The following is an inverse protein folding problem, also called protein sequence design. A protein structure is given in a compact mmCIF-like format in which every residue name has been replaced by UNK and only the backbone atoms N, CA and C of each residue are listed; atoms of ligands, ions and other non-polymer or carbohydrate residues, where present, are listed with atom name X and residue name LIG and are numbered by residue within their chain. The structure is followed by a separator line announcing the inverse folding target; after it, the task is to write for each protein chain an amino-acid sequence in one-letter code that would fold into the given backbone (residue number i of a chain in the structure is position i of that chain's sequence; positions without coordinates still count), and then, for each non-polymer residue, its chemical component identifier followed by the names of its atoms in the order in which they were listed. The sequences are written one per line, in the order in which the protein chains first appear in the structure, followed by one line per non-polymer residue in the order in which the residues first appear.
data_IF_000377591844
#
_entry.id   IF_000377591844
#
_cell.length_a   1.000
_cell.length_b   1.000
_cell.length_c   1.000
_cell.angle_alpha   90.00
_cell.angle_beta   90.00
_cell.angle_gamma   90.00
#
_symmetry.space_group_name_H-M   'P 1'
#
loop_
_entity.id
_entity.type
_entity.pdbx_description
1 polymer ?
#
# COMPACT_ATOMS: atom_id res chain seq x y z
N UNK A 1 28.78 13.97 -3.87
CA UNK A 1 28.73 13.19 -2.53
C UNK A 1 30.03 13.07 -2.49
N UNK A 2 30.24 13.55 -1.06
CA UNK A 2 31.88 13.41 0.04
C UNK A 2 32.38 11.92 0.05
N UNK A 3 33.61 11.53 0.33
CA UNK A 3 33.62 10.43 1.06
C UNK A 3 33.12 10.44 3.01
N UNK A 4 33.20 11.51 3.25
CA UNK A 4 32.63 11.54 4.59
C UNK A 4 31.36 11.47 4.42
N UNK A 5 30.36 12.16 3.68
CA UNK A 5 28.99 11.88 3.50
C UNK A 5 28.55 10.25 3.26
N UNK A 6 29.62 9.68 2.37
CA UNK A 6 29.14 8.13 2.28
C UNK A 6 29.53 7.63 3.36
N UNK A 7 30.83 7.65 4.15
CA UNK A 7 30.63 7.46 5.71
C UNK A 7 29.87 7.32 6.63
N UNK A 8 29.58 8.31 6.87
CA UNK A 8 27.92 8.88 8.02
C UNK A 8 26.73 7.94 7.54
N UNK A 9 26.81 7.70 5.92
CA UNK A 9 25.81 6.78 5.66
C UNK A 9 25.87 5.20 6.09
N UNK A 10 27.08 4.46 6.05
CA UNK A 10 27.23 3.40 6.43
C UNK A 10 26.88 3.20 7.81
N UNK A 11 27.43 4.59 8.51
CA UNK A 11 27.20 4.56 10.31
C UNK A 11 26.07 4.63 10.79
N UNK A 12 25.24 5.06 9.71
CA UNK A 12 24.09 5.60 9.88
C UNK A 12 22.98 4.17 9.50
N UNK A 13 23.79 3.32 8.46
CA UNK A 13 22.75 2.36 8.36
C UNK A 13 23.51 1.23 9.37
N UNK A 14 24.53 1.31 9.88
CA UNK A 14 24.70 0.22 11.01
C UNK A 14 24.18 0.25 12.22
N UNK A 15 23.73 1.58 12.60
CA UNK A 15 22.80 1.86 13.53
C UNK A 15 20.94 1.86 13.18
N UNK A 16 20.81 1.17 11.95
CA UNK A 16 19.35 0.88 11.50
C UNK A 16 18.57 2.19 11.16
N UNK A 17 19.18 3.56 11.20
CA UNK A 17 18.40 4.53 10.21
C UNK A 17 18.44 4.83 8.78
N UNK A 18 18.73 3.34 7.75
CA UNK A 18 18.83 3.22 6.92
C UNK A 18 17.89 2.16 6.25
N UNK A 19 16.92 1.72 7.35
CA UNK A 19 15.52 0.84 7.35
C UNK A 19 14.53 1.44 6.97
N UNK A 20 14.38 1.41 5.65
CA UNK A 20 12.53 1.99 5.76
C UNK A 20 11.56 2.03 6.32
N UNK A 21 10.38 2.52 6.50
CA UNK A 21 9.16 2.81 7.46
C UNK A 21 8.53 1.64 7.12
N UNK A 22 8.34 0.83 7.95
CA UNK A 22 6.81 -0.50 7.83
C UNK A 22 5.67 -0.27 6.82
N UNK A 23 5.77 -1.59 6.43
CA UNK A 23 4.16 -1.42 5.62
C UNK A 23 3.04 -2.32 6.16
N UNK A 24 3.65 -2.41 7.03
CA UNK A 24 2.58 -4.02 7.67
C UNK A 24 2.80 -5.00 7.56
N UNK A 25 3.70 -5.13 6.42
CA UNK A 25 3.98 -6.78 6.00
C UNK A 25 5.08 -6.90 5.75
N UNK A 26 6.06 -7.40 7.03
CA UNK A 26 7.23 -7.63 7.00
C UNK A 26 8.16 -8.98 6.26
N UNK A 27 7.60 -9.57 5.61
CA UNK A 27 7.96 -10.66 4.14
C UNK A 27 8.27 -9.39 3.28
N UNK A 28 7.20 -8.74 2.77
CA UNK A 28 7.52 -7.73 1.87
C UNK A 28 8.45 -6.56 2.14
N UNK A 29 8.25 -6.50 3.43
CA UNK A 29 9.34 -5.14 3.68
C UNK A 29 10.97 -5.98 4.03
N UNK A 30 11.54 -7.32 4.02
CA UNK A 30 12.24 -7.93 3.55
C UNK A 30 12.67 -7.81 2.54
N UNK A 31 11.89 -8.33 1.78
CA UNK A 31 11.78 -8.13 0.07
C UNK A 31 12.55 -6.98 -0.54
N UNK A 32 12.02 -5.78 0.20
CA UNK A 32 11.70 -4.46 -0.82
C UNK A 32 12.38 -3.26 -0.31
N UNK A 33 12.81 -3.24 0.93
CA UNK A 33 13.53 -2.62 2.36
C UNK A 33 12.40 -1.89 2.74
N UNK A 34 11.35 -2.16 3.00
CA UNK A 34 10.16 -0.78 3.57
C UNK A 34 10.20 0.54 2.52
N UNK A 35 9.58 1.10 2.90
CA UNK A 35 9.08 2.29 2.66
C UNK A 35 10.56 3.31 2.83
N UNK A 36 11.81 3.51 1.81
CA UNK A 36 12.76 4.00 2.03
C UNK A 36 12.18 6.24 1.28
N UNK A 37 13.17 6.62 1.49
CA UNK A 37 13.31 7.69 1.38
C UNK A 37 13.79 7.79 -0.45
N UNK A 38 13.49 8.57 -1.26
CA UNK A 38 13.99 8.89 -2.81
C UNK A 38 13.69 7.65 -3.79
N UNK A 39 12.72 6.70 -3.04
CA UNK A 39 12.09 5.81 -4.15
C UNK A 39 10.91 5.61 -4.25
N UNK A 40 10.73 5.77 -5.99
CA UNK A 40 9.61 5.31 -6.67
C UNK A 40 9.40 4.32 -6.56
N UNK A 41 7.74 3.80 -6.42
CA UNK A 41 7.25 2.59 -6.48
C UNK A 41 6.03 2.62 -7.44
N UNK A 42 5.42 1.90 -7.78
CA UNK A 42 4.84 1.26 -9.06
C UNK A 42 4.20 0.53 -8.15
N UNK A 43 2.34 0.26 -8.27
CA UNK A 43 1.63 -0.15 -7.36
C UNK A 43 0.86 -0.61 -8.81
N UNK A 44 0.42 -1.92 -9.15
CA UNK A 44 -0.39 -2.10 -10.42
C UNK A 44 -1.68 -3.26 -9.75
N UNK A 45 -2.37 -3.36 -10.42
CA UNK A 45 -3.69 -4.48 -9.98
C UNK A 45 -4.60 -4.15 -11.84
N UNK A 46 -4.95 -5.49 -12.03
CA UNK A 46 -6.91 -5.58 -12.69
C UNK A 46 -7.72 -4.60 -11.79
N UNK A 47 -8.77 -4.28 -12.38
CA UNK A 47 -9.87 -3.66 -11.24
C UNK A 47 -10.23 -4.71 -10.54
N UNK A 48 -10.36 -4.18 -9.40
CA UNK A 48 -11.08 -4.81 -8.54
C UNK A 48 -10.47 -5.94 -7.46
N UNK A 49 -8.93 -6.06 -7.80
CA UNK A 49 -7.69 -7.03 -6.97
C UNK A 49 -7.38 -6.60 -6.00
N UNK A 50 -7.73 -5.12 -5.40
CA UNK A 50 -7.66 -4.93 -4.15
C UNK A 50 -6.22 -3.73 -3.92
N UNK A 51 -5.95 -3.18 -5.37
CA UNK A 51 -4.61 -2.23 -5.33
C UNK A 51 -4.84 -0.51 -4.39
N UNK A 52 -5.81 -0.18 -4.93
CA UNK A 52 -6.15 0.84 -3.78
C UNK A 52 -5.92 0.26 -2.18
N UNK A 53 -6.90 -0.56 -1.88
CA UNK A 53 -6.82 -1.26 -0.64
C UNK A 53 -5.27 -1.64 0.44
N UNK A 54 -4.45 -2.23 -1.04
CA UNK A 54 -3.23 -2.41 -0.89
C UNK A 54 -2.56 -0.87 -0.26
N UNK A 55 -2.49 0.30 -1.01
CA UNK A 55 -1.72 1.19 -0.86
C UNK A 55 -2.14 1.94 0.40
N UNK A 56 -3.80 1.70 0.47
CA UNK A 56 -4.46 2.47 1.98
C UNK A 56 -3.83 1.57 2.95
N UNK A 57 -3.70 0.43 3.04
CA UNK A 57 -2.77 -0.10 4.26
C UNK A 57 -1.44 -0.30 4.28
N UNK A 58 -0.72 -0.38 3.43
CA UNK A 58 0.53 -0.31 3.41
C UNK A 58 1.54 0.64 2.94
N UNK A 59 0.82 1.77 2.41
CA UNK A 59 1.43 3.19 2.38
C UNK A 59 0.97 3.94 3.35
N UNK A 60 -0.32 3.62 3.85
CA UNK A 60 -0.87 5.01 4.28
C UNK A 60 -0.92 4.72 5.78
N UNK A 61 -1.53 3.59 6.21
CA UNK A 61 -2.51 3.00 7.65
C UNK A 61 -1.18 2.63 8.30
N UNK A 62 -0.42 1.79 7.76
CA UNK A 62 1.15 1.15 8.46
C UNK A 62 2.01 2.41 8.63
N UNK A 63 2.77 3.31 7.91
CA UNK A 63 3.70 4.03 8.59
C UNK A 63 2.99 5.18 9.41
N UNK A 64 1.59 5.45 9.13
CA UNK A 64 0.75 6.00 9.76
C UNK A 64 0.59 5.46 11.62
N UNK A 65 0.38 4.25 11.91
CA UNK A 65 0.45 3.66 13.22
C UNK A 65 1.92 3.79 13.98
N UNK A 66 3.10 3.71 13.13
CA UNK A 66 4.41 4.13 13.79
C UNK A 66 4.74 5.20 13.99
N UNK A 67 4.41 6.06 13.17
CA UNK A 67 5.12 7.30 12.75
C UNK A 67 3.84 8.79 12.90
N UNK A 68 2.61 8.95 13.77
CA UNK A 68 1.93 9.57 13.92
C UNK A 68 2.17 10.53 14.84
N UNK A 69 3.14 10.75 15.59
CA UNK A 69 3.35 11.52 16.71
C UNK A 69 4.83 11.78 16.53
N UNK A 70 5.78 11.26 16.13
CA UNK A 70 7.09 11.23 15.76
C UNK A 70 7.79 12.72 15.03
N UNK A 71 6.41 13.10 14.07
CA UNK A 71 7.29 14.11 12.83
C UNK A 71 7.91 13.81 11.99
N UNK A 72 8.19 12.23 11.66
CA UNK A 72 8.88 11.62 10.79
C UNK A 72 8.12 11.69 9.45
N UNK A 73 7.10 11.38 9.28
CA UNK A 73 6.33 11.47 8.47
C UNK A 73 5.28 12.31 7.48
N UNK A 74 5.20 12.97 6.35
CA UNK A 74 4.43 13.51 5.97
C UNK A 74 3.89 12.69 4.74
N UNK A 75 2.75 12.62 4.19
CA UNK A 75 1.74 11.87 2.99
C UNK A 75 1.09 13.02 2.76
N UNK A 76 1.11 13.07 1.10
CA UNK A 76 0.36 14.22 0.02
C UNK A 76 -0.53 12.78 -1.08
N UNK A 77 -1.99 12.69 -0.34
CA UNK A 77 -2.47 11.57 -1.20
C UNK A 77 -3.53 12.54 -2.13
N UNK A 78 -3.34 11.68 -3.47
CA UNK A 78 -3.75 12.40 -4.82
C UNK A 78 -4.85 11.02 -4.93
N UNK A 79 -6.45 11.86 -4.49
CA UNK A 79 -7.79 10.78 -5.01
C UNK A 79 -8.31 10.90 -5.86
N UNK A 80 -7.38 10.37 -7.05
CA UNK A 80 -8.52 10.67 -8.02
C UNK A 80 -9.50 9.87 -8.77
N UNK A 81 -10.02 8.48 -7.91
CA UNK A 81 -11.18 7.97 -7.95
C UNK A 81 -11.68 7.72 -6.39
N UNK A 82 -11.68 7.95 -5.51
CA UNK A 82 -12.20 7.79 -4.03
C UNK A 82 -12.10 9.42 -3.63
N UNK A 83 -13.48 9.53 -3.20
CA UNK A 83 -13.54 10.56 -2.81
C UNK A 83 -12.91 10.79 -0.82
N UNK A 84 -12.25 11.60 -0.53
CA UNK A 84 -11.80 11.75 0.47
C UNK A 84 -12.20 10.81 2.20
N UNK A 85 -13.77 11.31 2.53
CA UNK A 85 -14.73 10.68 2.91
C UNK A 85 -15.02 9.35 2.90
N UNK A 86 -14.37 8.90 2.20
CA UNK A 86 -14.51 6.86 1.99
C UNK A 86 -13.20 6.65 2.02
N UNK A 87 -12.07 7.57 1.86
CA UNK A 87 -10.40 7.08 2.39
C UNK A 87 -10.27 7.34 3.67
N UNK A 88 -10.78 8.21 4.31
CA UNK A 88 -10.83 8.56 5.72
C UNK A 88 -11.73 7.25 6.73
N UNK A 89 -12.93 7.10 6.00
CA UNK A 89 -13.84 5.95 6.70
C UNK A 89 -13.00 4.61 6.71
N UNK A 90 -12.22 3.93 5.68
CA UNK A 90 -11.42 3.17 5.30
C UNK A 90 -10.49 2.81 6.51
N UNK A 91 -9.37 3.63 6.44
CA UNK A 91 -8.67 4.15 7.63
C UNK A 91 -9.23 4.02 8.63
N UNK A 92 -10.23 4.59 9.45
CA UNK A 92 -10.73 4.93 10.31
C UNK A 92 -10.94 3.06 10.60
N UNK A 93 -11.77 2.67 10.08
CA UNK A 93 -12.18 0.99 10.16
C UNK A 93 -11.17 0.40 10.33
N UNK A 94 -10.34 0.27 9.56
CA UNK A 94 -8.46 -0.27 9.89
C UNK A 94 -7.91 -0.13 11.11
N UNK A 95 -8.02 1.15 11.90
CA UNK A 95 -7.70 1.69 13.22
C UNK A 95 -8.55 1.07 14.01
N UNK A 96 -10.03 0.95 14.11
CA UNK A 96 -10.90 0.48 15.19
C UNK A 96 -10.50 -0.89 15.17
N UNK A 97 -10.65 -1.50 14.15
CA UNK A 97 -10.42 -3.20 14.03
C UNK A 97 -8.98 -3.27 14.94
N UNK A 98 -7.89 -3.02 14.69
CA UNK A 98 -6.70 -2.82 15.09
C UNK A 98 -6.66 -2.56 16.80
N UNK A 99 -6.69 -1.74 16.77
CA UNK A 99 -7.10 -1.04 18.34
C UNK A 99 -8.60 -1.71 19.14
N UNK A 100 -9.30 -1.60 18.75
CA UNK A 100 -10.30 -2.02 20.13
C UNK A 100 -11.15 -3.88 19.23
N UNK A 101 -10.70 -4.57 18.13
CA UNK A 101 -11.36 -5.75 17.49
C UNK A 101 -12.66 -5.22 17.52
N UNK A 102 -13.24 -4.20 16.99
CA UNK A 102 -14.48 -3.99 16.39
C UNK A 102 -14.21 -3.98 15.01
N UNK A 103 -14.99 -4.50 14.33
CA UNK A 103 -15.53 -4.68 12.84
C UNK A 103 -16.83 -3.67 12.70
N UNK A 104 -16.62 -2.47 12.32
CA UNK A 104 -17.39 -1.42 11.28
C UNK A 104 -16.56 -1.26 10.23
N UNK A 105 -17.52 -1.33 8.89
CA UNK A 105 -17.02 -1.29 7.88
C UNK A 105 -17.34 0.18 7.76
N UNK A 106 -16.29 0.76 6.17
CA UNK A 106 -16.35 2.31 5.83
C UNK A 106 -17.67 2.80 5.57
N UNK A 107 -18.74 1.16 4.58
CA UNK A 107 -20.22 1.83 4.21
C UNK A 107 -20.93 1.99 5.60
N UNK A 108 -20.37 1.34 7.12
CA UNK A 108 -21.31 1.69 8.17
C UNK A 108 -20.82 2.75 8.60
N UNK A 109 -20.08 3.22 8.51
CA UNK A 109 -18.95 4.75 9.15
C UNK A 109 -20.29 5.72 8.20
N UNK A 110 -20.35 5.70 7.49
CA UNK A 110 -20.69 6.55 6.41
C UNK A 110 -22.15 6.05 5.99
N UNK A 111 -22.79 5.74 7.00
CA UNK A 111 -24.55 5.19 6.92
C UNK A 111 -24.82 5.04 4.84
N UNK A 112 -23.59 4.63 4.12
CA UNK A 112 -23.99 4.47 2.80
C UNK A 112 -24.84 2.70 2.37
N UNK A 113 -26.18 3.50 2.24
CA UNK A 113 -27.71 2.52 1.97
C UNK A 113 -28.22 1.92 3.10
N UNK A 114 -29.45 1.53 2.84
CA UNK A 114 -30.36 1.08 4.29
C UNK A 114 -29.60 0.07 4.70
N UNK A 115 -28.88 -0.73 4.30
CA UNK A 115 -28.60 -1.61 5.29
C UNK A 115 -27.42 -1.75 6.33
N UNK A 116 -27.07 -0.46 5.59
CA UNK A 116 -25.18 0.17 6.57
C UNK A 116 -26.01 1.13 7.24
N UNK A 117 -26.49 1.84 8.03
CA UNK A 117 -26.96 2.59 8.96
C UNK A 117 -26.36 2.19 9.98
N UNK A 118 -25.26 3.60 10.67
CA UNK A 118 -24.60 2.80 11.59
C UNK A 118 -25.05 2.63 13.26
N UNK A 119 -25.21 1.42 13.90
CA UNK A 119 -25.72 1.71 15.04
C UNK A 119 -25.03 2.65 16.29
N UNK A 120 -26.27 2.93 17.50
CA UNK A 120 -25.53 3.84 18.48
C UNK A 120 -24.63 3.09 18.72
N UNK A 121 -24.19 1.82 19.18
CA UNK A 121 -23.35 1.03 19.75
C UNK A 121 -21.78 0.95 18.87
N UNK A 122 -21.99 0.91 17.96
CA UNK A 122 -20.37 1.15 16.91
C UNK A 122 -20.42 2.56 16.76
N UNK A 123 -21.43 3.60 16.44
CA UNK A 123 -20.99 4.87 17.07
C UNK A 123 -20.48 5.28 18.05
N UNK A 124 -20.40 4.78 19.08
CA UNK A 124 -20.03 5.10 20.47
C UNK A 124 -18.33 5.05 19.79
N UNK A 125 -17.79 3.63 19.45
CA UNK A 125 -16.74 3.66 18.60
C UNK A 125 -15.74 4.00 17.60
N UNK A 126 -17.01 4.68 17.14
CA UNK A 126 -16.44 5.58 16.18
C UNK A 126 -16.01 7.16 16.48
N UNK A 127 -16.73 7.13 17.96
CA UNK A 127 -16.24 8.39 18.61
C UNK A 127 -15.08 8.16 19.06
N UNK A 128 -14.45 6.99 19.92
CA UNK A 128 -12.93 7.02 20.06
C UNK A 128 -11.81 7.51 18.75
N UNK A 129 -12.37 6.88 17.86
CA UNK A 129 -11.26 7.38 16.40
C UNK A 129 -10.85 8.94 16.51
N UNK A 130 -11.87 9.46 17.07
CA UNK A 130 -11.63 11.17 16.57
C UNK A 130 -10.65 11.30 16.88
N UNK A 131 -9.74 11.44 17.74
CA UNK A 131 -8.61 11.66 18.23
C UNK A 131 -7.30 11.41 17.70
N UNK A 132 -8.26 9.72 17.13
CA UNK A 132 -6.52 9.40 16.32
C UNK A 132 -6.62 10.37 14.67
N UNK A 133 -7.91 10.26 14.47
CA UNK A 133 -8.26 10.87 13.19
C UNK A 133 -7.77 12.69 13.06
N UNK A 134 -7.32 13.42 14.55
CA UNK A 134 -7.27 14.78 14.33
C UNK A 134 -5.50 14.96 14.13
N UNK A 135 -5.00 13.49 14.60
CA UNK A 135 -3.73 13.38 14.42
C UNK A 135 -3.71 12.86 12.84
N UNK A 136 -3.89 12.25 12.57
CA UNK A 136 -4.09 11.89 11.24
C UNK A 136 -3.78 12.58 9.89
N UNK A 137 -4.37 14.01 9.99
CA UNK A 137 -5.30 15.09 9.42
C UNK A 137 -3.68 16.24 9.50
N UNK A 138 -2.73 16.09 10.30
CA UNK A 138 -1.58 16.31 10.80
C UNK A 138 -0.56 15.90 9.98
N UNK A 139 -0.29 14.72 9.36
CA UNK A 139 1.01 14.02 8.68
C UNK A 139 -0.18 13.80 7.24
N UNK A 140 -1.11 13.36 7.22
CA UNK A 140 -1.77 12.65 5.62
C UNK A 140 -2.69 13.89 5.41
N UNK A 141 -2.12 14.63 4.12
CA UNK A 141 -3.24 15.48 2.99
C UNK A 141 -4.18 14.93 1.86
N UNK A 142 -5.33 14.61 1.98
CA UNK A 142 -5.98 13.96 0.69
C UNK A 142 -6.02 15.58 -0.33
N UNK A 143 -5.85 15.25 -1.80
CA UNK A 143 -6.30 16.11 -2.59
C UNK A 143 -7.59 15.46 -3.51
N UNK A 144 -8.90 15.40 -3.75
CA UNK A 144 -9.37 14.81 -4.75
C UNK A 144 -10.01 16.16 -5.54
N UNK A 145 -10.33 15.40 -6.62
CA UNK A 145 -10.44 15.80 -7.73
C UNK A 145 -9.81 15.60 -8.85
N UNK A 146 -10.30 16.41 -10.09
CA UNK A 146 -9.72 15.97 -11.44
C UNK A 146 -8.29 16.70 -11.48
N UNK A 147 -7.01 16.57 -11.85
CA UNK A 147 -5.83 16.81 -11.74
C UNK A 147 -5.09 16.62 -12.91
N UNK A 148 -4.36 17.59 -14.33
CA UNK A 148 -3.37 17.32 -14.94
C UNK A 148 -2.40 17.05 -14.42
N UNK A 149 -0.78 16.93 -15.36
CA UNK A 149 0.40 16.83 -14.86
C UNK A 149 1.15 17.82 -13.70
N UNK A 150 0.75 19.58 -14.46
CA UNK A 150 1.34 20.56 -14.06
C UNK A 150 0.44 20.59 -12.19
N UNK A 151 -0.38 20.13 -12.60
CA UNK A 151 -1.36 20.96 -11.07
C UNK A 151 -1.36 19.91 -10.00
N UNK A 152 -1.13 18.60 -10.57
CA UNK A 152 -0.51 17.51 -9.68
C UNK A 152 1.10 17.99 -8.90
N UNK A 153 2.14 18.40 -9.87
CA UNK A 153 3.44 19.06 -9.58
C UNK A 153 3.08 20.05 -8.90
N UNK A 154 2.57 20.70 -9.09
CA UNK A 154 2.37 22.32 -8.65
C UNK A 154 2.12 21.87 -6.99
N UNK A 155 0.57 21.37 -6.85
CA UNK A 155 0.77 20.59 -5.31
C UNK A 155 1.79 20.31 -4.54
N UNK A 156 2.31 19.08 -5.16
CA UNK A 156 3.49 18.42 -4.81
C UNK A 156 4.42 19.66 -4.28
N UNK A 157 5.23 20.46 -4.98
CA UNK A 157 6.02 21.26 -4.83
C UNK A 157 5.45 22.11 -3.59
N UNK A 158 4.36 22.96 -3.52
CA UNK A 158 3.87 23.76 -2.37
C UNK A 158 3.50 22.92 -1.11
N UNK A 159 3.57 21.47 -0.99
CA UNK A 159 3.69 20.72 0.03
C UNK A 159 5.00 20.57 0.19
N UNK A 160 6.22 20.54 0.05
CA UNK A 160 7.79 20.20 -0.26
C UNK A 160 7.71 21.76 0.73
N UNK A 161 7.45 22.73 0.05
CA UNK A 161 7.52 24.30 0.69
C UNK A 161 7.96 23.87 2.28
N UNK A 162 6.47 23.60 2.75
CA UNK A 162 6.11 23.87 3.65
C UNK A 162 7.45 22.80 4.62
N UNK A 163 7.93 21.83 3.99
CA UNK A 163 8.88 20.35 5.02
C UNK A 163 9.79 21.20 4.63
N UNK A 164 10.36 22.06 3.83
CA UNK A 164 11.95 22.83 3.53
C UNK A 164 12.23 23.57 2.63
N UNK A 165 13.26 24.43 1.95
CA UNK A 165 13.64 25.41 1.41
C UNK A 165 13.87 25.44 0.21
N UNK A 166 13.59 25.42 -1.08
CA UNK A 166 14.19 25.19 -2.30
C UNK A 166 15.18 26.83 -2.55
N UNK A 167 16.35 26.32 -2.57
CA UNK A 167 17.12 27.35 -3.23
C UNK A 167 17.64 27.11 -4.69
N UNK A 168 18.27 28.19 -5.36
CA UNK A 168 18.50 27.94 -6.57
C UNK A 168 19.36 26.39 -6.73
N UNK A 169 19.93 25.41 -5.80
CA UNK A 169 20.91 24.45 -6.57
C UNK A 169 19.99 23.44 -5.80
N UNK A 170 19.58 23.56 -4.60
CA UNK A 170 18.98 22.70 -3.73
C UNK A 170 17.99 22.54 -2.98
N UNK A 171 17.44 21.68 -2.86
CA UNK A 171 16.25 21.29 -1.36
C UNK A 171 17.11 21.49 -0.29
N UNK A 172 16.69 22.43 1.01
CA UNK A 172 17.16 22.09 1.86
C UNK A 172 16.13 21.92 2.89
N UNK A 173 15.85 20.10 3.19
CA UNK A 173 14.89 19.63 4.31
C UNK A 173 15.16 20.60 5.43
N UNK A 174 13.72 20.82 6.41
CA UNK A 174 13.85 21.28 8.08
C UNK A 174 14.07 19.95 8.69
N UNK A 175 13.83 18.94 8.21
CA UNK A 175 13.78 17.20 9.20
C UNK A 175 14.59 16.63 8.22
N UNK A 176 15.83 16.34 8.32
CA UNK A 176 16.54 15.30 6.70
C UNK A 176 16.05 13.91 7.35
N UNK A 177 16.02 13.28 8.27
CA UNK A 177 15.13 11.98 8.59
C UNK A 177 13.63 11.78 8.09
N UNK A 178 12.92 13.09 8.05
CA UNK A 178 11.78 12.79 7.68
C UNK A 178 11.66 12.31 6.61
N UNK A 179 10.45 11.27 6.24
CA UNK A 179 9.80 10.80 5.14
C UNK A 179 8.61 10.87 4.61
N UNK A 180 9.00 12.19 3.20
CA UNK A 180 7.67 12.23 2.87
C UNK A 180 7.24 11.70 1.22
N UNK A 181 5.56 11.19 1.51
CA UNK A 181 5.27 10.55 0.20
C UNK A 181 4.08 10.87 -0.47
N UNK A 182 4.13 10.79 -2.04
CA UNK A 182 3.17 11.51 -2.89
C UNK A 182 3.03 10.13 -3.14
N UNK A 183 1.38 9.96 -2.82
CA UNK A 183 0.62 8.95 -3.40
C UNK A 183 -0.44 9.15 -4.83
N UNK A 184 -0.34 8.85 -5.33
CA UNK A 184 -1.30 8.62 -6.95
C UNK A 184 -2.46 7.91 -7.07
N UNK A 185 -3.37 7.71 -6.49
CA UNK A 185 -4.87 6.58 -6.95
C UNK A 185 -5.94 7.19 -7.79
N UNK A 186 -5.71 6.48 -9.08
CA UNK A 186 -4.78 6.33 -9.52
C UNK A 186 -4.40 7.14 -10.87
N UNK A 187 -3.20 7.27 -11.74
CA UNK A 187 -2.59 7.64 -12.34
C UNK A 187 -3.59 7.54 -13.95
N UNK A 188 -4.01 6.76 -14.00
CA UNK A 188 -4.63 6.60 -15.33
C UNK A 188 -6.25 7.25 -15.44
N UNK A 189 -6.17 8.15 -14.11
CA UNK A 189 -7.39 9.32 -14.61
C UNK A 189 -6.45 10.36 -14.56
N UNK A 190 -5.55 10.88 -14.83
CA UNK A 190 -5.11 12.14 -14.94
C UNK A 190 -5.93 12.58 -16.19
N UNK A 191 -6.02 14.07 -16.12
CA UNK A 191 -6.85 14.62 -17.31
C UNK A 191 -5.56 14.86 -17.98
N UNK A 192 -5.71 15.00 -19.29
CA UNK A 192 -5.14 15.53 -20.76
C UNK A 192 -4.63 17.02 -20.61
N UNK A 193 -3.76 17.81 -21.07
CA UNK A 193 -3.90 19.46 -20.71
C UNK A 193 -3.79 19.63 -22.60
N UNK A 194 -3.35 20.41 -22.79
CA UNK A 194 -3.28 20.92 -23.82
C UNK A 194 -1.96 20.71 -25.30
N UNK A 195 -2.42 20.00 -25.89
CA UNK A 195 -1.30 19.67 -26.69
C UNK A 195 -0.92 17.79 -26.50
N UNK A 196 -1.74 17.41 -25.07
CA UNK A 196 -0.87 15.99 -24.72
C UNK A 196 -2.13 15.34 -24.53
N UNK A 197 -2.20 13.73 -25.03
CA UNK A 197 -2.77 13.00 -24.81
C UNK A 197 -2.74 12.48 -23.72
N UNK A 198 -3.35 11.50 -23.03
CA UNK A 198 -3.08 10.63 -21.42
C UNK A 198 -1.88 10.19 -21.41
N UNK A 199 -1.37 9.36 -22.37
CA UNK A 199 -0.12 8.56 -22.05
C UNK A 199 0.95 9.82 -21.90
N UNK A 200 0.74 10.70 -22.93
CA UNK A 200 1.77 11.76 -22.54
C UNK A 200 2.03 12.63 -21.59
N UNK A 201 0.74 12.75 -20.96
CA UNK A 201 0.52 13.27 -19.58
C UNK A 201 1.16 12.63 -18.32
N UNK A 202 0.81 11.04 -18.50
CA UNK A 202 1.23 10.38 -17.76
C UNK A 202 2.91 10.26 -17.37
N UNK A 203 3.51 10.36 -18.46
CA UNK A 203 4.84 10.60 -19.00
C UNK A 203 5.28 11.79 -18.35
N UNK A 204 4.76 12.83 -18.49
CA UNK A 204 5.30 14.11 -18.22
C UNK A 204 5.43 14.31 -16.81
N UNK A 205 4.14 13.81 -16.08
CA UNK A 205 4.03 13.54 -14.56
C UNK A 205 5.35 12.90 -14.04
N UNK A 206 5.17 11.52 -14.50
CA UNK A 206 6.45 10.61 -13.71
C UNK A 206 8.14 11.17 -14.25
N UNK A 207 7.98 11.83 -15.17
CA UNK A 207 9.29 12.44 -15.36
C UNK A 207 9.88 13.69 -14.55
N UNK A 208 9.05 14.62 -14.41
CA UNK A 208 8.85 15.67 -13.12
C UNK A 208 8.67 14.75 -11.83
N UNK A 209 7.98 13.56 -12.21
CA UNK A 209 8.01 12.89 -9.88
C UNK A 209 9.73 12.66 -9.97
N UNK A 210 10.40 11.94 -10.55
CA UNK A 210 11.62 12.03 -10.40
C UNK A 210 13.14 12.62 -10.27
N UNK A 211 12.32 13.90 -11.54
CA UNK A 211 13.21 15.42 -10.91
C UNK A 211 13.29 15.55 -9.24
N UNK A 212 12.15 15.31 -8.81
CA UNK A 212 11.28 16.31 -7.67
C UNK A 212 12.29 15.02 -6.97
N UNK A 213 12.11 14.19 -6.90
CA UNK A 213 12.35 12.96 -5.66
C UNK A 213 14.17 12.76 -6.20
N UNK A 214 14.77 13.12 -6.90
CA UNK A 214 16.18 13.02 -6.73
C UNK A 214 16.82 14.54 -6.38
N UNK A 215 15.95 15.70 -6.37
CA UNK A 215 16.41 16.82 -5.21
C UNK A 215 15.79 17.13 -3.99
N UNK A 216 14.85 16.23 -3.77
CA UNK A 216 13.76 16.21 -2.24
C UNK A 216 14.45 15.39 -1.73
N UNK A 217 14.45 14.11 -1.85
CA UNK A 217 14.53 13.20 -1.51
C UNK A 217 12.95 12.44 -1.14
N UNK A 218 11.63 12.93 -1.70
CA UNK A 218 10.50 12.51 -1.83
C UNK A 218 9.89 11.17 -2.81
N UNK A 219 9.52 10.23 -2.01
CA UNK A 219 9.20 8.51 -2.50
C UNK A 219 7.61 9.17 -3.20
N UNK A 220 7.53 9.21 -4.21
CA UNK A 220 6.19 9.01 -5.38
C UNK A 220 5.92 7.24 -5.29
N UNK A 221 5.09 7.19 -4.64
CA UNK A 221 3.91 5.96 -5.13
C UNK A 221 2.69 6.05 -5.74
N UNK A 222 3.06 5.59 -7.20
CA UNK A 222 2.16 5.37 -8.37
C UNK A 222 1.10 4.20 -8.34
N UNK A 223 0.34 4.32 -8.45
CA UNK A 223 -0.96 3.35 -8.67
C UNK A 223 -1.09 3.12 -9.72
N UNK A 224 -1.38 2.30 -10.73
CA UNK A 224 -2.04 1.68 -12.02
C UNK A 224 -3.07 1.23 -11.92
N UNK A 225 -3.70 0.64 -13.25
CA UNK A 225 -4.57 -0.18 -13.76
C UNK A 225 -3.91 -1.37 -14.67
N UNK A 226 -3.62 -2.49 -14.50
CA UNK A 226 -3.40 -2.99 -15.41
C UNK A 226 -3.72 -3.25 -16.82
N UNK A 227 -3.33 -3.75 -18.00
CA UNK A 227 -4.16 -3.56 -19.73
C UNK A 227 -4.76 -4.89 -19.07
N UNK A 228 -5.80 -5.00 -20.16
CA UNK A 228 -7.13 -5.65 -19.93
C UNK A 228 -6.60 -6.49 -21.01
N UNK A 229 -5.44 -6.90 -22.00
CA UNK A 229 -4.75 -7.78 -22.24
C UNK A 229 -3.76 -8.97 -21.68
N UNK A 230 -4.36 -8.57 -20.31
CA UNK A 230 -3.82 -9.84 -19.40
C UNK A 230 -5.08 -10.75 -19.14
N UNK A 231 -6.16 -10.45 -19.89
CA UNK A 231 -7.55 -10.86 -19.82
C UNK A 231 -7.51 -12.02 -21.15
N UNK A 232 -6.27 -11.83 -22.15
CA UNK A 232 -6.46 -12.61 -23.46
C UNK A 232 -6.18 -14.30 -23.05
N UNK A 233 -7.20 -14.83 -23.75
CA UNK A 233 -7.56 -16.37 -23.57
C UNK A 233 -6.38 -17.19 -24.30
N UNK A 234 -4.83 -16.70 -25.04
CA UNK A 234 -4.14 -17.61 -24.88
C UNK A 234 -3.25 -17.64 -23.97
N UNK A 235 -3.24 -16.83 -23.10
CA UNK A 235 -2.35 -16.69 -21.68
C UNK A 235 -3.09 -17.27 -20.84
N UNK A 236 -4.57 -17.28 -20.66
CA UNK A 236 -5.10 -18.20 -19.86
C UNK A 236 -4.87 -19.40 -19.95
N UNK A 237 -4.59 -20.42 -21.09
CA UNK A 237 -4.32 -21.25 -21.38
C UNK A 237 -3.05 -21.98 -20.84
N UNK A 238 -1.98 -21.15 -20.12
CA UNK A 238 -0.72 -21.57 -19.76
C UNK A 238 -0.56 -20.93 -18.20
N UNK A 239 -0.80 -21.85 -17.31
CA UNK A 239 -0.27 -21.20 -15.95
C UNK A 239 0.28 -20.45 -14.92
N UNK A 240 1.69 -20.70 -16.32
CA UNK A 240 2.57 -19.67 -15.96
C UNK A 240 2.42 -17.90 -16.01
N UNK A 241 1.53 -17.78 -16.96
CA UNK A 241 1.57 -16.86 -17.56
C UNK A 241 0.22 -16.35 -16.64
N UNK A 242 -0.19 -16.71 -16.13
CA UNK A 242 -1.64 -15.63 -15.14
C UNK A 242 -1.32 -15.07 -14.21
N UNK A 243 -0.21 -14.89 -13.75
CA UNK A 243 0.34 -14.12 -13.06
C UNK A 243 0.44 -12.58 -13.53
N UNK A 244 0.29 -11.47 -13.42
CA UNK A 244 0.75 -9.69 -13.16
C UNK A 244 2.17 -9.87 -13.84
N UNK A 245 2.79 -9.40 -14.99
CA UNK A 245 3.78 -9.23 -15.62
C UNK A 245 4.22 -7.21 -15.73
N UNK A 246 5.34 -6.90 -16.20
CA UNK A 246 5.51 -5.30 -15.98
C UNK A 246 4.81 -5.12 -17.41
N UNK A 247 4.76 -6.50 -18.64
CA UNK A 247 4.24 -5.74 -19.59
C UNK A 247 2.73 -5.70 -19.49
N UNK A 248 2.07 -6.20 -18.85
CA UNK A 248 0.80 -5.47 -18.22
C UNK A 248 0.32 -4.00 -17.44
N UNK A 249 1.35 -3.58 -17.39
CA UNK A 249 1.29 -1.87 -17.49
C UNK A 249 0.67 -1.09 -18.32
N UNK A 250 -0.83 -0.79 -18.13
CA UNK A 250 -1.31 -0.20 -19.06
C UNK A 250 -0.67 1.13 -19.84
N UNK A 251 -0.69 1.98 -20.72
CA UNK A 251 -0.38 3.01 -20.89
C UNK A 251 1.27 3.31 -21.11
N UNK A 252 1.81 3.48 -20.22
CA UNK A 252 2.83 3.41 -20.64
C UNK A 252 4.26 2.68 -20.20
N UNK A 253 5.21 2.82 -20.62
CA UNK A 253 6.47 1.64 -19.82
C UNK A 253 7.29 3.00 -19.28
N UNK A 254 6.95 4.10 -19.42
CA UNK A 254 7.79 5.23 -18.71
C UNK A 254 7.88 5.07 -16.78
N UNK A 255 6.73 4.62 -16.73
CA UNK A 255 6.32 4.65 -15.57
C UNK A 255 7.19 3.21 -14.90
N UNK A 256 7.18 2.22 -15.71
CA UNK A 256 7.75 0.81 -15.34
C UNK A 256 9.88 1.19 -15.35
N UNK A 257 9.75 2.25 -16.30
CA UNK A 257 11.30 2.51 -16.40
C UNK A 257 11.84 3.16 -15.13
N UNK A 258 10.95 4.30 -14.62
CA UNK A 258 11.66 5.06 -13.78
C UNK A 258 11.11 4.67 -12.06
N UNK A 259 10.15 4.07 -12.30
CA UNK A 259 10.30 3.16 -10.50
C UNK A 259 11.31 2.33 -10.35
N UNK A 260 11.76 2.29 -9.12
CA UNK A 260 12.93 1.25 -8.60
C UNK A 260 11.95 0.49 -8.12
N UNK A 261 10.95 0.29 -7.81
CA UNK A 261 9.79 -1.08 -7.09
C UNK A 261 8.94 -1.05 -8.09
N UNK A 262 8.80 -2.36 -8.30
CA UNK A 262 7.14 -2.26 -9.24
C UNK A 262 6.74 -4.02 -8.30
N UNK A 263 5.52 -3.72 -7.81
CA UNK A 263 4.51 -4.12 -7.29
C UNK A 263 3.26 -4.51 -8.04
N UNK A 264 2.78 -6.11 -8.01
CA UNK A 264 1.47 -5.98 -8.61
C UNK A 264 0.84 -7.03 -7.77
N UNK A 265 -0.70 -6.85 -7.23
CA UNK A 265 -1.07 -7.21 -6.56
C UNK A 265 -2.23 -8.43 -7.53
N UNK A 266 -2.54 -9.92 -7.18
CA UNK A 266 -2.95 -10.79 -7.57
C UNK A 266 -3.94 -11.42 -6.98
N UNK A 267 -5.18 -11.32 -7.68
CA UNK A 267 -5.60 -12.49 -6.53
C UNK A 267 -6.39 -13.73 -7.66
N UNK A 268 -5.52 -14.62 -7.53
CA UNK A 268 -5.96 -16.03 -8.30
C UNK A 268 -7.36 -16.87 -8.11
N UNK A 269 -7.88 -16.54 -7.46
CA UNK A 269 -9.01 -16.80 -7.34
C UNK A 269 -10.31 -16.66 -8.94
N UNK A 270 -9.82 -15.06 -9.58
CA UNK A 270 -10.28 -14.32 -10.17
C UNK A 270 -10.16 -14.86 -12.01
N UNK A 271 -9.04 -16.17 -11.77
CA UNK A 271 -8.57 -16.92 -13.02
C UNK A 271 -9.44 -18.14 -12.46
N UNK A 272 -9.88 -18.55 -11.55
CA UNK A 272 -10.48 -19.47 -10.62
C UNK A 272 -9.79 -20.75 -10.41
N UNK A 273 -8.11 -20.63 -10.52
CA UNK A 273 -7.17 -21.36 -9.54
C UNK A 273 -7.55 -21.79 -8.15
N UNK A 274 -7.31 -23.21 -8.42
CA UNK A 274 -7.86 -23.75 -6.79
C UNK A 274 -6.64 -23.79 -5.82
N UNK A 275 -5.25 -23.80 -6.55
CA UNK A 275 -4.18 -23.78 -5.63
C UNK A 275 -3.19 -22.61 -6.31
N UNK A 276 -2.52 -22.03 -5.42
CA UNK A 276 -1.24 -20.88 -5.86
C UNK A 276 0.04 -20.69 -4.63
N UNK A 277 0.83 -21.00 -5.51
CA UNK A 277 2.12 -21.50 -4.37
C UNK A 277 2.28 -22.64 -3.19
N UNK A 278 1.50 -23.18 -3.51
CA UNK A 278 1.21 -24.04 -2.41
C UNK A 278 -0.11 -24.35 -1.61
N UNK A 279 -0.35 -22.60 -1.61
CA UNK A 279 -2.31 -22.48 -0.69
C UNK A 279 -3.31 -23.10 -1.58
N UNK A 280 -4.17 -23.46 -0.68
CA UNK A 280 -5.56 -23.96 -1.00
C UNK A 280 -6.43 -22.67 -1.31
N UNK A 281 -6.10 -21.57 -2.37
CA UNK A 281 -7.08 -20.38 -2.85
C UNK A 281 -8.43 -20.61 -2.95
N UNK A 282 -8.58 -22.09 -3.20
CA UNK A 282 -10.21 -22.57 -3.31
C UNK A 282 -11.12 -22.41 -1.55
N UNK A 283 -10.49 -22.68 -1.12
CA UNK A 283 -10.65 -22.17 0.79
C UNK A 283 -10.85 -20.72 0.99
N UNK A 284 -9.98 -20.30 0.86
CA UNK A 284 -9.94 -18.88 1.26
C UNK A 284 -10.73 -17.75 0.30
N UNK A 285 -11.09 -18.26 -1.23
CA UNK A 285 -12.05 -17.40 -1.81
C UNK A 285 -11.57 -15.83 -2.06
N UNK A 286 -11.90 -15.19 -2.13
CA UNK A 286 -11.58 -13.65 -2.30
C UNK A 286 -10.60 -12.87 -1.53
N UNK A 287 -10.47 -13.48 -0.76
CA UNK A 287 -9.94 -13.17 0.54
C UNK A 287 -8.32 -13.46 0.20
N UNK A 288 -7.98 -14.08 -0.30
CA UNK A 288 -6.67 -14.72 -1.17
C UNK A 288 -6.39 -13.50 -1.99
N UNK A 289 -4.88 -13.19 -1.90
CA UNK A 289 -3.96 -12.31 -2.58
C UNK A 289 -2.40 -12.30 -2.25
N UNK A 290 -1.70 -12.39 -3.54
CA UNK A 290 -0.44 -12.25 -3.62
C UNK A 290 0.16 -10.65 -3.76
N UNK A 291 0.99 -10.23 -3.42
CA UNK A 291 1.77 -9.30 -3.96
C UNK A 291 3.30 -9.66 -4.49
N UNK A 292 3.04 -9.43 -5.45
CA UNK A 292 4.57 -9.90 -6.85
C UNK A 292 5.73 -8.67 -6.40
N UNK A 293 6.68 -9.03 -6.05
CA UNK A 293 8.20 -8.37 -6.49
C UNK A 293 8.42 -8.44 -7.62
N UNK A 294 8.06 -7.73 -9.14
CA UNK A 294 8.09 -7.86 -10.35
C UNK A 294 9.93 -7.19 -11.24
N UNK A 295 9.97 -5.54 -9.99
CA UNK A 295 11.13 -5.24 -9.78
C UNK A 295 11.66 -5.07 -8.22
N UNK A 296 12.66 -4.92 -8.28
CA UNK A 296 12.93 -4.02 -6.98
C UNK A 296 14.47 -3.91 -7.24
N UNK A 297 15.29 -2.80 -6.90
CA UNK A 297 16.88 -1.95 -6.84
C UNK A 297 17.36 -2.92 -5.46
N UNK A 298 16.74 -3.02 -4.44
CA UNK A 298 17.01 -3.14 -3.36
C UNK A 298 17.32 -4.90 -2.88
N UNK A 299 16.40 -5.86 -3.52
CA UNK A 299 16.67 -7.01 -3.13
C UNK A 299 16.00 -8.06 -4.37
N UNK A 300 15.34 -8.68 -4.11
CA UNK A 300 15.03 -10.17 -5.00
C UNK A 300 13.90 -9.86 -6.17
N UNK A 301 14.07 -9.93 -6.94
CA UNK A 301 13.01 -9.96 -8.30
C UNK A 301 12.01 -11.17 -8.57
N UNK A 302 10.68 -11.11 -8.67
CA UNK A 302 9.94 -12.20 -9.06
C UNK A 302 9.36 -13.18 -8.03
N UNK A 303 9.78 -12.43 -7.03
CA UNK A 303 9.10 -13.14 -6.05
C UNK A 303 7.72 -12.86 -5.31
N UNK A 304 6.73 -13.47 -4.06
CA UNK A 304 5.71 -13.11 -3.51
C UNK A 304 5.68 -13.06 -2.38
N UNK A 305 4.96 -12.18 -1.50
CA UNK A 305 4.35 -12.19 -0.91
C UNK A 305 2.93 -12.50 -0.74
N UNK A 306 2.37 -13.80 -0.33
CA UNK A 306 1.06 -14.26 -0.23
C UNK A 306 0.30 -13.74 1.31
N UNK A 307 -1.00 -13.18 0.72
CA UNK A 307 -1.70 -12.25 2.12
C UNK A 307 -3.03 -13.20 1.93
N UNK A 308 -3.50 -12.76 3.32
CA UNK A 308 -4.97 -12.46 3.42
C UNK A 308 -5.48 -11.18 3.41
N UNK A 309 -6.53 -11.09 2.78
CA UNK A 309 -7.01 -9.78 2.77
C UNK A 309 -8.45 -9.52 3.45
N UNK A 310 -9.21 -8.97 4.46
CA UNK A 310 -10.21 -8.67 4.63
C UNK A 310 -10.46 -7.43 4.74
N UNK A 311 -11.25 -7.16 3.15
CA UNK A 311 -12.11 -5.84 2.95
C UNK A 311 -12.95 -5.42 3.62
N UNK A 312 -13.69 -5.71 4.43
CA UNK A 312 -14.74 -5.11 5.65
C UNK A 312 -13.99 -4.25 5.97
N UNK A 313 -12.87 -4.23 6.81
CA UNK A 313 -11.93 -3.81 7.71
C UNK A 313 -10.34 -3.04 6.89
N UNK A 314 -10.26 -3.20 5.36
CA UNK A 314 -9.37 -3.31 4.72
C UNK A 314 -7.77 -3.64 5.57
N UNK A 315 -8.32 -4.85 6.03
CA UNK A 315 -6.52 -5.44 6.81
C UNK A 315 -6.17 -6.09 5.51
N UNK A 316 -4.83 -5.98 5.53
CA UNK A 316 -3.88 -7.35 5.09
C UNK A 316 -2.97 -7.75 6.18
N UNK A 317 -2.40 -9.25 6.12
CA UNK A 317 -1.85 -10.14 7.00
C UNK A 317 -1.25 -11.27 6.04
N UNK A 318 -0.05 -11.48 6.15
CA UNK A 318 0.38 -11.79 5.41
C UNK A 318 0.16 -13.62 5.93
N UNK A 319 0.55 -14.65 5.28
CA UNK A 319 -0.31 -16.00 5.34
C UNK A 319 0.98 -16.54 5.81
N UNK A 320 1.39 -17.35 6.73
CA UNK A 320 2.04 -18.44 6.81
C UNK A 320 2.65 -19.31 5.68
N UNK A 321 3.37 -20.04 5.98
CA UNK A 321 4.05 -21.18 4.72
C UNK A 321 2.82 -21.95 4.22
N UNK A 322 3.09 -22.54 3.34
CA UNK A 322 1.75 -23.63 2.80
C UNK A 322 1.35 -24.87 3.90
N UNK A 323 2.73 -24.94 4.17
CA UNK A 323 3.07 -26.44 4.95
C UNK A 323 2.54 -26.31 6.72
N UNK A 324 2.90 -24.72 7.41
CA UNK A 324 2.34 -24.88 8.14
C UNK A 324 0.84 -24.47 8.31
N UNK A 325 -0.17 -24.44 7.46
CA UNK A 325 -1.44 -24.41 7.48
C UNK A 325 -2.29 -25.93 7.37
N UNK A 326 -2.84 -26.15 8.41
CA UNK A 326 -3.76 -27.73 8.43
C UNK A 326 -4.71 -27.49 8.37
N UNK A 327 -5.61 -26.37 8.49
CA UNK A 327 -6.79 -25.82 8.63
C UNK A 327 -6.94 -24.46 7.58
N UNK A 328 -7.80 -24.57 6.64
CA UNK A 328 -7.97 -23.23 6.09
C UNK A 328 -9.57 -22.81 6.65
N UNK A 329 -10.05 -23.37 7.49
CA UNK A 329 -11.35 -22.85 7.90
C UNK A 329 -11.31 -21.60 8.47
N UNK A 330 -10.19 -21.09 9.34
CA UNK A 330 -10.27 -19.79 9.68
C UNK A 330 -9.59 -18.85 8.73
N UNK A 331 -9.79 -19.22 7.66
CA UNK A 331 -9.47 -18.19 6.64
C UNK A 331 -10.81 -18.13 5.90
N UNK A 332 -11.51 -19.21 5.97
CA UNK A 332 -13.16 -18.62 5.44
C UNK A 332 -13.57 -17.75 5.84
N UNK A 333 -14.98 -16.89 5.22
CA UNK A 333 -15.77 -16.27 5.25
C UNK A 333 -16.42 -16.38 6.20
N UNK A 334 -16.51 -16.47 7.21
CA UNK A 334 -17.29 -16.44 8.18
C UNK A 334 -17.96 -14.77 8.55
N UNK A 335 -19.53 -14.46 8.61
CA UNK A 335 -20.10 -13.04 9.25
C UNK A 335 -19.71 -12.28 9.72
N UNK A 336 -18.82 -11.52 10.38
CA UNK A 336 -18.25 -10.76 10.99
C UNK A 336 -17.08 -11.24 12.07
N UNK A 337 -16.85 -12.59 11.95
CA UNK A 337 -15.86 -13.01 13.43
C UNK A 337 -14.56 -13.65 12.48
N UNK A 338 -14.70 -13.23 11.69
CA UNK A 338 -12.95 -14.45 10.89
C UNK A 338 -11.50 -13.92 11.41
N UNK A 339 -11.80 -13.01 11.42
CA UNK A 339 -10.32 -12.23 11.90
C UNK A 339 -9.87 -12.40 13.26
N UNK A 340 -10.65 -12.08 14.02
CA UNK A 340 -10.77 -12.50 15.65
C UNK A 340 -10.27 -14.36 15.87
N UNK A 341 -11.20 -14.88 14.89
CA UNK A 341 -10.38 -16.45 14.87
C UNK A 341 -9.52 -16.75 15.10
N UNK A 342 -8.79 -16.14 13.70
CA UNK A 342 -7.20 -16.06 12.78
C UNK A 342 -6.29 -15.56 14.03
N UNK A 343 -6.48 -14.53 14.93
CA UNK A 343 -5.61 -13.65 16.18
C UNK A 343 -5.78 -14.84 16.99
N UNK A 344 -7.07 -15.26 17.39
CA UNK A 344 -7.57 -16.07 18.76
C UNK A 344 -6.57 -17.51 19.02
N UNK A 345 -6.64 -18.06 17.39
CA UNK A 345 -5.65 -19.11 17.31
C UNK A 345 -4.61 -19.07 17.07
N UNK A 346 -4.15 -17.82 16.32
CA UNK A 346 -2.31 -17.61 16.70
C UNK A 346 -2.02 -17.82 18.34
N UNK A 347 -2.45 -17.07 19.03
CA UNK A 347 -2.23 -17.13 20.71
C UNK A 347 -2.60 -18.60 21.03
N UNK A 348 -3.23 -19.38 20.65
CA UNK A 348 -3.23 -20.20 21.19
C UNK A 348 -1.88 -21.31 20.36
N UNK A 349 -1.79 -21.39 19.56
CA UNK A 349 -0.68 -21.77 18.68
C UNK A 349 0.55 -21.52 19.52
N UNK A 350 0.75 -20.20 19.83
CA UNK A 350 1.87 -20.01 20.35
C UNK A 350 2.02 -20.28 21.74
N UNK A 351 1.19 -20.81 22.43
CA UNK A 351 0.97 -21.10 23.43
C UNK A 351 0.90 -23.00 23.69
N UNK A 352 1.01 -23.74 22.58
CA UNK A 352 1.14 -24.73 22.40
C UNK A 352 2.48 -25.29 22.00
N UNK A 353 3.43 -24.06 21.32
CA UNK A 353 4.72 -24.20 21.50
C UNK A 353 5.47 -23.90 22.13
N UNK A 354 5.20 -23.11 22.98
CA UNK A 354 5.39 -22.82 24.57
C UNK A 354 5.51 -24.17 25.49
N UNK A 355 3.98 -24.77 25.12
CA UNK A 355 4.41 -25.75 26.07
C UNK A 355 5.09 -27.24 25.57
N UNK A 356 5.50 -27.27 24.55
CA UNK A 356 6.56 -28.48 23.67
C UNK A 356 7.67 -28.33 23.66
N UNK A 357 7.76 -26.71 24.20
CA UNK A 357 9.78 -26.51 24.20
C UNK A 357 9.63 -26.75 25.49
N UNK A 358 8.89 -26.69 26.96
CA UNK A 358 9.13 -27.31 28.18
C UNK A 358 9.13 -28.47 28.66
N UNK A 359 8.47 -29.36 27.73
CA UNK A 359 8.92 -30.97 27.47
C UNK A 359 9.89 -32.20 27.30
N UNK A 360 10.73 -31.26 26.80
CA UNK A 360 12.26 -32.06 26.60
C UNK A 360 13.01 -31.02 26.72
#
# INVERSE_FOLDING_TARGET
MSLESFKRSIELGRQGFNQGFSMGLPKLEELIGGITKSTMTLLFASSGQGKSSCVLYSYIYAPLKEHLEDNKLRIIFFALEMKEDFIIAKLLSTYLYDTYHIVVTAKQILSIGKDYILPDDLYEYVQLGYDWLEKVYKVLTIYEGSFNSDKLIKVTMEELKKEGEFTENKYIPKDPEKVILSVTDHVGLIQPSNGRNRKGEIDDYTNKLVIIRNKTGLSPIIVMQSNRAVANMERKKNEAFMEPMVEDIKETSTVSENSEIILAVYNPQVDKRTTYRGYQVKEMGYRFRSILVLKSRYGENQVADCCFFDGAVNKWMEMPKPEEIFDYSRYRATNNSSIDNIIKNEDKDEKVKSKLDYSL
#
